data_IF_438800868842
#
_entry.id   IF_438800868842
#
_cell.length_a   1.000
_cell.length_b   1.000
_cell.length_c   1.000
_cell.angle_alpha   90.00
_cell.angle_beta   90.00
_cell.angle_gamma   90.00
#
_symmetry.space_group_name_H-M   'P 1'
#
loop_
_entity.id
_entity.type
_entity.pdbx_description
1 polymer ?
#
# COMPACT_ATOMS: atom_id res chain seq x y z
N UNK A 1 -19.09 -27.79 17.56
CA UNK A 1 -20.28 -26.90 17.08
C UNK A 1 -20.29 -26.15 16.24
N UNK A 2 -20.15 -26.31 14.68
CA UNK A 2 -20.02 -25.62 13.52
C UNK A 2 -21.14 -25.56 12.82
N UNK A 3 -22.06 -24.76 13.10
CA UNK A 3 -23.15 -24.49 11.99
C UNK A 3 -22.45 -23.83 10.84
N UNK A 4 -22.51 -24.72 9.58
CA UNK A 4 -22.12 -23.89 7.96
C UNK A 4 -23.28 -23.10 8.04
N UNK A 5 -23.11 -21.68 8.16
CA UNK A 5 -23.80 -20.56 8.13
C UNK A 5 -23.65 -20.55 6.59
N UNK A 6 -24.45 -20.09 6.48
CA UNK A 6 -24.76 -20.01 4.71
C UNK A 6 -23.76 -18.65 4.19
N UNK A 7 -22.71 -18.76 3.30
CA UNK A 7 -22.15 -18.14 2.55
C UNK A 7 -22.71 -17.27 1.99
N UNK A 8 -23.22 -16.08 2.12
CA UNK A 8 -23.55 -14.65 1.20
C UNK A 8 -22.42 -13.69 0.18
N UNK A 9 -23.44 -13.40 -0.71
CA UNK A 9 -22.33 -12.66 -2.02
C UNK A 9 -22.32 -11.01 -1.43
N UNK A 10 -20.95 -10.49 -1.08
CA UNK A 10 -20.55 -9.04 -1.14
C UNK A 10 -20.21 -8.10 -2.18
N UNK A 11 -20.10 -7.48 -2.38
CA UNK A 11 -19.39 -6.86 -3.35
C UNK A 11 -18.48 -5.52 -2.22
N UNK A 12 -17.79 -4.91 -2.57
CA UNK A 12 -16.86 -4.24 -1.64
C UNK A 12 -15.85 -3.29 -2.89
N UNK A 13 -16.10 -2.26 -2.77
CA UNK A 13 -14.93 -0.88 -3.68
C UNK A 13 -14.18 -0.97 -3.46
N UNK A 14 -12.76 -1.35 -3.63
CA UNK A 14 -11.65 -1.26 -3.24
C UNK A 14 -10.73 -0.13 -3.94
N UNK A 15 -9.70 1.02 -3.22
CA UNK A 15 -8.32 1.30 -4.21
C UNK A 15 -7.37 0.73 -4.08
N UNK A 16 -7.35 0.53 -5.53
CA UNK A 16 -6.25 0.20 -6.34
C UNK A 16 -4.82 0.49 -6.46
N UNK A 17 -3.74 0.08 -5.78
CA UNK A 17 -2.71 0.85 -6.07
C UNK A 17 -1.90 0.19 -7.94
N UNK A 18 -0.28 0.27 -7.57
CA UNK A 18 0.37 -0.29 -9.03
C UNK A 18 -0.08 0.69 -10.08
N UNK A 19 -0.38 1.74 -10.27
CA UNK A 19 -0.54 2.46 -10.81
C UNK A 19 -0.19 4.10 -10.96
N UNK A 20 0.75 4.46 -10.03
CA UNK A 20 1.15 5.65 -9.42
C UNK A 20 0.98 5.68 -7.55
N UNK A 21 1.98 6.61 -7.27
CA UNK A 21 1.57 6.77 -5.78
C UNK A 21 0.51 7.87 -5.56
N UNK A 22 0.53 8.81 -6.27
CA UNK A 22 -0.34 10.22 -6.38
C UNK A 22 -1.81 9.79 -7.16
N UNK A 23 -2.11 8.30 -7.30
CA UNK A 23 -3.03 7.73 -7.94
C UNK A 23 -4.22 6.54 -7.55
N UNK A 24 -4.78 6.22 -7.46
CA UNK A 24 -5.83 4.99 -7.02
C UNK A 24 -6.48 4.79 -8.37
N UNK A 25 -7.00 3.07 -8.56
CA UNK A 25 -7.62 2.92 -9.88
C UNK A 25 -9.25 2.23 -8.67
N UNK A 26 -10.87 2.91 -8.48
CA UNK A 26 -11.81 2.47 -7.59
C UNK A 26 -12.19 1.09 -8.33
N UNK A 27 -11.87 0.14 -7.81
CA UNK A 27 -12.62 -1.41 -8.45
C UNK A 27 -13.56 -2.16 -7.57
N UNK A 28 -14.33 -2.89 -8.00
CA UNK A 28 -15.48 -3.66 -7.41
C UNK A 28 -14.79 -4.75 -7.33
N UNK A 29 -14.84 -5.37 -5.93
CA UNK A 29 -14.15 -6.43 -5.64
C UNK A 29 -15.56 -7.73 -5.49
N UNK A 30 -16.03 -8.55 -5.87
CA UNK A 30 -17.16 -9.59 -5.89
C UNK A 30 -16.38 -10.36 -4.62
N UNK A 31 -17.22 -10.48 -3.48
CA UNK A 31 -16.77 -11.60 -2.36
C UNK A 31 -17.55 -12.52 -2.09
N UNK A 32 -17.20 -13.61 -1.75
CA UNK A 32 -18.12 -14.75 -1.07
C UNK A 32 -17.51 -14.93 0.59
N UNK A 33 -18.45 -14.90 1.05
CA UNK A 33 -18.72 -14.42 3.00
C UNK A 33 -19.24 -14.96 3.98
N UNK A 34 -18.90 -15.09 4.71
CA UNK A 34 -20.35 -15.69 5.53
C UNK A 34 -20.61 -14.22 6.19
N UNK A 35 -20.43 -13.42 6.50
CA UNK A 35 -20.10 -11.86 7.00
C UNK A 35 -19.73 -10.68 6.93
N UNK A 36 -19.99 -9.40 7.07
CA UNK A 36 -19.44 -8.08 6.04
C UNK A 36 -18.21 -8.08 6.62
N UNK A 37 -17.74 -8.20 7.81
CA UNK A 37 -16.59 -8.41 8.38
C UNK A 37 -15.77 -8.99 7.68
N UNK A 38 -15.79 -10.66 7.35
CA UNK A 38 -15.01 -11.43 7.04
C UNK A 38 -14.98 -10.80 5.19
N UNK A 39 -15.74 -10.48 4.96
CA UNK A 39 -15.80 -10.05 3.50
C UNK A 39 -14.69 -8.61 3.37
N UNK A 40 -14.75 -7.64 3.65
CA UNK A 40 -13.97 -6.83 4.14
C UNK A 40 -12.31 -7.10 4.59
N UNK A 41 -12.09 -8.50 5.16
CA UNK A 41 -10.61 -8.70 5.58
C UNK A 41 -10.31 -9.28 4.42
N UNK A 42 -11.33 -9.96 3.49
CA UNK A 42 -10.67 -10.71 2.14
C UNK A 42 -10.77 -9.88 1.27
N UNK A 43 -11.33 -8.34 1.06
CA UNK A 43 -10.95 -7.42 0.04
C UNK A 43 -9.15 -6.74 0.44
N UNK A 44 -9.09 -6.86 2.17
CA UNK A 44 -7.98 -6.24 2.08
C UNK A 44 -6.98 -6.71 1.50
N UNK A 45 -6.80 -8.50 1.82
CA UNK A 45 -6.25 -9.47 1.66
C UNK A 45 -5.63 -9.09 0.15
N UNK A 46 -6.52 -8.87 -0.60
CA UNK A 46 -6.38 -8.71 -2.08
C UNK A 46 -5.20 -8.30 -2.62
N UNK A 47 -4.63 -9.21 -3.83
CA UNK A 47 -3.32 -8.42 -3.86
C UNK A 47 -3.34 -7.02 -4.75
N UNK A 48 -2.81 -5.82 -4.21
CA UNK A 48 -2.58 -4.32 -4.91
C UNK A 48 -3.89 -3.68 -4.36
N UNK A 49 -4.64 -4.23 -3.63
CA UNK A 49 -5.51 -3.09 -2.79
C UNK A 49 -4.31 -2.52 -1.42
N UNK A 50 -4.68 -1.06 -1.60
CA UNK A 50 -3.83 -0.26 -0.78
C UNK A 50 -4.28 -0.37 0.66
N UNK A 51 -4.01 -1.40 1.39
CA UNK A 51 -4.36 -2.11 2.29
C UNK A 51 -3.46 -1.28 3.62
N UNK A 52 -2.09 -0.14 3.52
CA UNK A 52 -1.39 0.30 4.11
C UNK A 52 -2.17 2.16 4.35
N UNK A 53 -3.14 2.26 4.13
CA UNK A 53 -4.43 3.61 3.74
C UNK A 53 -5.56 2.83 5.01
N UNK A 54 -5.88 4.14 5.49
CA UNK A 54 -7.08 3.74 6.57
C UNK A 54 -8.17 4.23 5.85
N UNK A 55 -8.16 4.81 4.57
CA UNK A 55 -9.26 5.07 3.56
C UNK A 55 -9.02 3.68 2.63
N UNK A 56 -8.90 2.76 2.70
CA UNK A 56 -8.52 1.73 1.27
C UNK A 56 -9.78 1.41 0.47
N UNK A 57 -11.50 1.55 1.80
CA UNK A 57 -11.84 0.69 1.34
C UNK A 57 -13.08 2.30 1.18
N UNK A 58 -13.52 2.36 -0.34
CA UNK A 58 -14.24 3.75 -0.76
C UNK A 58 -16.02 3.24 -0.29
N UNK A 59 -16.52 2.17 -0.61
CA UNK A 59 -17.22 1.27 -0.21
C UNK A 59 -17.59 0.33 0.53
N UNK A 60 -18.39 0.18 1.30
CA UNK A 60 -18.05 -0.72 2.49
C UNK A 60 -18.83 -2.03 2.06
N UNK A 61 -18.45 -3.01 2.94
CA UNK A 61 -19.20 -4.76 1.85
C UNK A 61 -21.25 -4.41 1.89
N UNK A 62 -21.80 -4.48 0.88
CA UNK A 62 -22.79 -4.28 0.82
C UNK A 62 -23.38 -6.17 0.00
N UNK A 63 -24.33 -6.53 0.55
CA UNK A 63 -24.75 -8.08 0.34
C UNK A 63 -25.44 -7.88 -1.37
N UNK A 64 -25.36 -8.93 -2.10
CA UNK A 64 -25.61 -8.79 -3.66
C UNK A 64 -25.91 -10.20 -3.51
N UNK A 65 -27.01 -9.90 -5.13
CA UNK A 65 -27.63 -11.87 -5.44
C UNK A 65 -26.30 -12.10 -6.29
N UNK A 66 -26.48 -13.61 -6.26
CA UNK A 66 -25.84 -14.79 -7.34
C UNK A 66 -25.27 -14.17 -8.41
N UNK A 67 -26.54 -13.59 -9.35
CA UNK A 67 -26.57 -13.08 -10.52
C UNK A 67 -25.36 -11.84 -10.71
N UNK A 68 -25.70 -11.09 -9.81
CA UNK A 68 -24.83 -9.54 -10.01
C UNK A 68 -23.55 -10.06 -9.13
N UNK A 69 -23.10 -11.08 -8.33
CA UNK A 69 -21.47 -11.75 -8.13
C UNK A 69 -21.35 -12.15 -9.63
N UNK A 70 -21.77 -13.46 -10.21
CA UNK A 70 -20.88 -13.28 -11.50
C UNK A 70 -20.62 -12.46 -12.65
N UNK A 71 -21.66 -11.59 -12.54
CA UNK A 71 -21.59 -10.38 -13.44
C UNK A 71 -20.24 -9.65 -13.08
N UNK A 72 -20.04 -9.30 -12.08
CA UNK A 72 -19.11 -8.48 -11.57
C UNK A 72 -17.83 -9.45 -11.62
N UNK A 73 -17.55 -10.63 -11.08
CA UNK A 73 -16.71 -11.79 -11.36
C UNK A 73 -16.62 -11.74 -12.79
N UNK A 74 -17.21 -11.88 -13.76
CA UNK A 74 -16.57 -11.61 -15.30
C UNK A 74 -16.26 -9.75 -15.71
N UNK A 75 -17.08 -9.14 -15.03
CA UNK A 75 -16.41 -7.42 -15.53
C UNK A 75 -14.71 -7.83 -15.12
N UNK A 76 -14.55 -8.27 -13.99
CA UNK A 76 -13.61 -7.94 -13.04
C UNK A 76 -12.25 -8.68 -13.70
N UNK A 77 -12.48 -10.29 -14.50
CA UNK A 77 -11.76 -10.50 -14.45
C UNK A 77 -11.34 -10.20 -15.93
N UNK A 78 -12.25 -9.52 -17.02
CA UNK A 78 -11.66 -8.99 -18.43
C UNK A 78 -11.39 -7.47 -18.35
N UNK A 79 -11.24 -6.95 -17.05
CA UNK A 79 -10.82 -5.80 -16.51
C UNK A 79 -9.06 -5.55 -16.70
N UNK A 80 -8.83 -5.19 -17.70
CA UNK A 80 -7.25 -4.52 -18.38
C UNK A 80 -6.13 -4.33 -16.90
N UNK A 81 -6.73 -4.01 -16.26
CA UNK A 81 -6.20 -3.99 -14.69
C UNK A 81 -5.97 -5.55 -14.13
N UNK A 82 -6.85 -6.17 -13.72
CA UNK A 82 -6.74 -6.89 -13.29
C UNK A 82 -5.42 -8.14 -13.79
N UNK A 83 -5.51 -8.00 -15.26
CA UNK A 83 -4.38 -8.74 -15.89
C UNK A 83 -2.92 -8.17 -15.35
N UNK A 84 -2.38 -9.26 -14.65
CA UNK A 84 -0.82 -8.40 -13.95
C UNK A 84 0.34 -8.02 -15.32
N UNK A 85 0.28 -8.29 -16.61
CA UNK A 85 0.71 -8.10 -17.06
C UNK A 85 0.92 -6.78 -17.86
N UNK A 86 -0.45 -6.24 -18.02
CA UNK A 86 -1.11 -4.79 -18.24
C UNK A 86 -1.74 -3.77 -16.88
N UNK A 87 -1.12 -4.24 -15.76
CA UNK A 87 -1.60 -3.80 -14.30
C UNK A 87 -0.50 -2.37 -14.57
N UNK A 88 0.59 -2.27 -14.64
CA UNK A 88 1.57 -1.18 -14.94
C UNK A 88 1.38 -0.27 -16.03
N UNK A 89 0.81 -0.92 -16.98
CA UNK A 89 0.18 0.21 -18.60
C UNK A 89 -1.17 1.20 -18.13
N UNK A 90 -0.54 2.28 -17.23
CA UNK A 90 -1.73 3.18 -16.88
C UNK A 90 -2.54 3.25 -18.10
N UNK A 91 -2.08 3.72 -19.40
CA UNK A 91 -2.29 4.23 -20.71
C UNK A 91 -4.06 3.43 -21.02
N UNK A 92 -3.84 2.08 -20.60
CA UNK A 92 -5.20 1.21 -20.56
C UNK A 92 -6.32 1.90 -19.80
N UNK A 93 -6.26 2.18 -19.06
CA UNK A 93 -7.67 2.53 -17.67
C UNK A 93 -7.17 3.89 -17.40
N UNK A 94 -6.81 5.30 -18.00
CA UNK A 94 -6.45 6.21 -17.65
C UNK A 94 -7.93 7.12 -17.17
N UNK A 95 -8.46 6.96 -18.16
CA UNK A 95 -10.16 7.82 -17.66
C UNK A 95 -10.58 7.74 -16.38
N UNK A 96 -9.94 5.85 -15.84
CA UNK A 96 -10.59 5.48 -14.33
C UNK A 96 -10.03 5.89 -13.11
N UNK A 97 -8.48 6.43 -13.54
CA UNK A 97 -7.91 6.79 -12.65
C UNK A 97 -7.84 7.77 -11.56
N UNK A 98 -8.24 7.79 -10.36
CA UNK A 98 -8.11 9.16 -9.50
C UNK A 98 -7.04 9.51 -8.71
N UNK A 99 -6.63 10.73 -8.50
CA UNK A 99 -5.64 11.25 -7.82
C UNK A 99 -6.33 10.58 -6.01
N UNK A 100 -5.45 10.43 -5.83
CA UNK A 100 -4.73 10.22 -4.38
C UNK A 100 -4.79 11.58 -3.27
N UNK A 101 -5.36 12.14 -2.56
CA UNK A 101 -5.21 13.11 -1.78
C UNK A 101 -4.42 13.11 -0.71
N UNK A 102 -3.90 11.67 -0.40
CA UNK A 102 -2.70 11.47 0.92
C UNK A 102 -1.61 11.54 0.48
N UNK A 103 -0.86 11.74 -0.79
CA UNK A 103 0.56 12.52 -1.24
C UNK A 103 0.42 13.64 -2.07
N UNK A 104 1.19 14.21 -1.28
CA UNK A 104 1.78 15.82 -1.96
C UNK A 104 2.84 15.28 -2.65
N UNK A 105 2.50 15.85 -3.92
CA UNK A 105 3.81 15.91 -5.22
C UNK A 105 4.58 17.48 -5.44
N UNK A 106 5.36 17.46 -4.20
CA UNK A 106 6.31 18.98 -4.46
C UNK A 106 7.58 18.53 -5.21
N UNK A 107 7.63 19.16 -6.65
CA UNK A 107 9.08 19.42 -7.54
C UNK A 107 9.09 18.13 -8.26
N UNK A 108 8.26 17.03 -8.02
CA UNK A 108 8.76 15.69 -8.29
C UNK A 108 9.58 14.95 -7.42
N UNK A 109 9.45 15.09 -6.19
CA UNK A 109 9.71 14.75 -5.12
C UNK A 109 8.27 13.93 -4.41
N UNK A 110 8.27 12.58 -3.94
CA UNK A 110 7.12 11.92 -3.64
C UNK A 110 6.64 11.37 -2.29
N UNK A 111 6.61 12.09 -1.28
CA UNK A 111 6.56 11.79 0.26
C UNK A 111 5.25 11.52 1.01
N UNK A 112 5.18 10.82 1.55
CA UNK A 112 3.90 10.25 2.21
C UNK A 112 3.47 10.94 3.27
N UNK A 113 4.35 12.32 3.33
CA UNK A 113 3.98 13.34 4.71
C UNK A 113 2.85 14.40 3.33
N UNK A 114 1.89 14.83 4.25
CA UNK A 114 1.30 15.87 3.58
C UNK A 114 2.15 17.52 3.66
N UNK A 115 2.73 17.38 4.79
CA UNK A 115 3.79 18.46 4.61
C UNK A 115 5.53 17.55 3.60
N UNK A 116 5.70 17.96 2.63
CA UNK A 116 7.64 18.27 2.24
C UNK A 116 8.28 18.82 3.59
N UNK A 117 8.65 18.35 4.54
CA UNK A 117 10.10 18.92 5.12
C UNK A 117 11.20 18.29 4.48
N UNK A 118 11.92 18.81 3.87
CA UNK A 118 13.32 19.31 3.13
C UNK A 118 13.99 18.94 4.79
N UNK A 119 14.69 17.90 4.54
CA UNK A 119 15.78 17.73 5.94
C UNK A 119 17.00 19.21 5.67
N UNK A 120 16.89 19.78 6.54
CA UNK A 120 17.80 21.02 6.53
C UNK A 120 19.32 20.72 6.24
N UNK A 121 20.00 21.40 5.37
CA UNK A 121 21.44 21.03 5.40
C UNK A 121 22.36 20.48 6.93
N UNK A 122 21.72 21.47 7.81
CA UNK A 122 21.85 21.46 9.00
C UNK A 122 21.74 19.60 9.69
N UNK A 123 20.52 19.59 9.30
CA UNK A 123 19.97 17.84 9.94
C UNK A 123 21.15 17.23 9.46
N UNK A 124 21.29 17.10 8.23
CA UNK A 124 22.41 16.18 7.33
C UNK A 124 23.42 16.29 7.84
N UNK A 125 23.84 17.43 8.12
CA UNK A 125 25.14 17.42 8.62
C UNK A 125 25.60 16.62 10.12
N UNK A 126 24.16 17.27 10.44
CA UNK A 126 24.16 16.86 12.57
C UNK A 126 24.44 14.91 12.33
N UNK A 127 23.60 14.41 11.36
CA UNK A 127 23.79 13.20 11.23
C UNK A 127 25.15 12.57 10.80
N UNK A 128 25.16 13.18 10.01
CA UNK A 128 26.86 12.39 8.92
C UNK A 128 27.79 12.85 10.30
N UNK A 129 27.86 14.02 11.54
CA UNK A 129 28.49 14.05 12.31
C UNK A 129 28.71 13.01 13.10
N UNK A 130 27.24 12.69 13.80
CA UNK A 130 27.26 11.68 14.79
C UNK A 130 27.56 10.39 14.11
N UNK A 131 27.44 9.87 13.06
CA UNK A 131 28.05 8.52 12.58
C UNK A 131 29.62 8.67 12.09
N UNK A 132 30.26 9.79 11.98
CA UNK A 132 31.81 9.94 12.05
C UNK A 132 32.27 9.71 13.92
N UNK A 133 31.61 10.17 14.59
CA UNK A 133 32.04 10.41 15.80
C UNK A 133 31.82 8.88 16.63
N UNK A 134 30.47 7.81 15.94
CA UNK A 134 30.73 6.54 16.63
C UNK A 134 31.34 5.56 15.81
N UNK A 135 32.00 5.86 14.40
CA UNK A 135 33.28 5.45 14.00
C UNK A 135 34.71 5.74 14.44
N UNK A 136 34.64 6.81 14.98
CA UNK A 136 36.13 7.39 15.79
C UNK A 136 36.26 6.98 17.12
N UNK A 137 35.15 6.39 17.40
CA UNK A 137 35.14 5.22 18.59
C UNK A 137 35.37 4.17 18.94
N UNK A 138 34.76 3.89 17.79
CA UNK A 138 34.74 2.15 17.27
C UNK A 138 36.32 1.89 17.05
N UNK A 139 37.11 2.62 15.99
CA UNK A 139 38.59 2.73 15.84
C UNK A 139 39.47 3.37 17.12
N UNK A 140 39.13 4.15 18.02
CA UNK A 140 39.44 4.38 18.94
C UNK A 140 40.03 2.70 20.07
N UNK A 141 38.52 2.40 20.56
CA UNK A 141 38.47 1.14 20.92
C UNK A 141 38.69 -0.15 20.74
N UNK A 142 39.43 -0.08 19.14
CA UNK A 142 40.00 -1.16 18.29
C UNK A 142 41.35 -0.94 18.95
N UNK A 143 42.19 0.79 18.60
CA UNK A 143 43.57 0.93 18.91
C UNK A 143 44.02 -0.03 20.16
N UNK A 144 42.99 1.00 21.32
CA UNK A 144 43.42 1.13 22.77
C UNK A 144 43.39 -1.07 22.70
N UNK A 145 42.73 -1.48 22.25
CA UNK A 145 42.38 -3.06 22.95
C UNK A 145 44.06 -3.57 22.26
N UNK A 146 44.55 -3.36 20.85
CA UNK A 146 45.95 -3.62 20.45
C UNK A 146 46.71 -3.40 21.56
N UNK A 147 46.69 -2.18 21.75
CA UNK A 147 47.98 -1.44 22.58
C UNK A 147 47.96 -2.34 24.26
N UNK A 148 46.80 -2.75 24.77
CA UNK A 148 46.66 -3.32 25.89
C UNK A 148 47.23 -4.90 25.18
N UNK A 149 47.07 -5.36 24.27
CA UNK A 149 48.01 -6.80 24.30
C UNK A 149 49.29 -7.03 23.83
N UNK A 150 49.86 -5.85 23.34
CA UNK A 150 51.35 -5.80 23.19
C UNK A 150 52.39 -5.53 24.58
N UNK A 151 51.37 -5.11 25.69
CA UNK A 151 51.93 -4.56 27.08
C UNK A 151 51.95 -5.98 27.90
#
# INVERSE_FOLDING_TARGET
MSFFAERKYYVVTCKFGHVGRDKYLPLDLPIRAFNKKEASAKAKKTGGVKRDHPDWCLDGPHEISKEKYNELKEKLVNDPYWNKKTRQNTALFANRLVNEPNYTNHRGIKTNTVTFKKPTTAEIKMFHQKKRKIRDKEIQEFYDEVDDYEN
#
